data_IF_709385367911
#
_entry.id   IF_709385367911
#
_cell.length_a   1.000
_cell.length_b   1.000
_cell.length_c   1.000
_cell.angle_alpha   90.00
_cell.angle_beta   90.00
_cell.angle_gamma   90.00
#
_symmetry.space_group_name_H-M   'P 1'
#
loop_
_entity.id
_entity.type
_entity.pdbx_description
1 polymer ?
#
# COMPACT_ATOMS: atom_id res chain seq x y z
N UNK A 1 16.85 5.54 -0.91
CA UNK A 1 16.08 6.58 -1.76
C UNK A 1 14.51 6.01 -1.00
N UNK A 2 13.52 6.76 -0.60
CA UNK A 2 12.28 6.55 -0.31
C UNK A 2 11.29 6.15 -1.11
N UNK A 3 11.42 4.43 -1.39
CA UNK A 3 10.23 4.14 -2.37
C UNK A 3 8.27 4.14 -1.35
N UNK A 4 8.30 6.06 -1.14
CA UNK A 4 7.25 5.85 -0.68
C UNK A 4 6.32 6.70 -1.47
N UNK A 5 6.84 6.40 -3.11
CA UNK A 5 5.86 6.67 -4.31
C UNK A 5 4.83 6.32 -4.16
N UNK A 6 3.96 7.11 -4.17
CA UNK A 6 2.54 6.55 -4.77
C UNK A 6 1.93 6.20 -6.52
N UNK A 7 1.82 4.49 -6.06
CA UNK A 7 1.34 4.18 -7.18
C UNK A 7 1.04 4.92 -8.36
N UNK A 8 1.74 4.42 -9.56
CA UNK A 8 1.36 5.44 -11.14
C UNK A 8 0.01 5.64 -11.42
N UNK A 9 -0.59 4.17 -10.70
CA UNK A 9 -2.19 3.89 -11.07
C UNK A 9 -2.96 4.41 -10.18
N UNK A 10 -2.88 4.90 -9.02
CA UNK A 10 -3.55 5.65 -8.61
C UNK A 10 -3.02 7.39 -8.89
N UNK A 11 -2.01 7.80 -9.11
CA UNK A 11 -1.82 9.10 -10.03
C UNK A 11 -2.52 9.42 -10.87
N UNK A 12 -2.09 8.46 -11.48
CA UNK A 12 -3.06 8.63 -13.44
C UNK A 12 -5.14 8.80 -12.81
N UNK A 13 -5.40 7.87 -12.25
CA UNK A 13 -6.78 8.09 -11.84
C UNK A 13 -6.60 9.82 -11.16
N UNK A 14 -6.02 10.26 -10.01
CA UNK A 14 -6.33 11.11 -9.69
C UNK A 14 -6.14 12.26 -10.33
N UNK A 15 -5.78 12.08 -11.57
CA UNK A 15 -5.15 13.98 -12.62
C UNK A 15 -6.10 13.41 -13.38
N UNK A 16 -7.17 12.24 -13.84
CA UNK A 16 -8.28 12.17 -14.45
C UNK A 16 -9.46 12.54 -13.52
N UNK A 17 -9.81 12.36 -12.47
CA UNK A 17 -10.54 12.92 -11.56
C UNK A 17 -10.74 14.64 -11.18
N UNK A 18 -9.62 14.85 -11.33
CA UNK A 18 -9.21 16.32 -11.95
C UNK A 18 -9.63 16.82 -12.65
N UNK A 19 -10.06 16.11 -13.83
CA UNK A 19 -10.68 17.00 -14.60
C UNK A 19 -12.10 17.04 -14.98
N UNK A 20 -12.77 16.05 -14.11
CA UNK A 20 -14.19 15.57 -14.19
C UNK A 20 -14.66 17.04 -13.04
N UNK A 21 -16.25 17.40 -13.62
CA UNK A 21 -16.97 18.04 -12.91
C UNK A 21 -17.53 17.53 -11.97
N UNK A 22 -17.25 17.95 -10.54
CA UNK A 22 -17.82 17.25 -9.51
C UNK A 22 -19.44 16.57 -9.22
N UNK A 23 -19.69 15.61 -9.23
CA UNK A 23 -21.15 14.73 -9.15
C UNK A 23 -21.42 14.40 -10.48
N UNK A 24 -20.55 14.90 -11.34
CA UNK A 24 -20.80 14.11 -13.22
C UNK A 24 -20.78 12.45 -12.79
N UNK A 25 -21.33 11.68 -13.69
CA UNK A 25 -21.34 10.52 -13.61
C UNK A 25 -20.22 9.38 -13.63
N UNK A 26 -18.70 10.18 -14.33
CA UNK A 26 -17.47 10.04 -14.96
C UNK A 26 -16.87 10.44 -13.11
N UNK A 27 -16.71 11.59 -12.60
CA UNK A 27 -16.61 11.54 -11.47
C UNK A 27 -17.21 10.30 -10.55
N UNK A 28 -18.18 10.42 -10.52
CA UNK A 28 -18.77 9.14 -9.19
C UNK A 28 -17.73 7.53 -9.96
N UNK A 29 -17.59 7.38 -10.80
CA UNK A 29 -16.90 6.18 -11.18
C UNK A 29 -15.74 5.95 -10.88
N UNK A 30 -14.58 7.43 -11.80
CA UNK A 30 -13.33 7.33 -10.71
C UNK A 30 -13.21 7.53 -9.48
N UNK A 31 -14.41 8.08 -8.71
CA UNK A 31 -13.70 8.41 -7.29
C UNK A 31 -14.08 6.69 -6.54
N UNK A 32 -15.18 6.08 -7.21
CA UNK A 32 -15.25 4.34 -6.69
C UNK A 32 -13.95 3.65 -7.17
N UNK A 33 -13.28 3.95 -8.37
CA UNK A 33 -12.12 2.90 -8.74
C UNK A 33 -11.19 3.59 -7.89
N UNK A 34 -10.84 4.87 -7.88
CA UNK A 34 -9.66 5.47 -6.55
C UNK A 34 -9.50 4.61 -5.74
N UNK A 35 -11.02 4.82 -5.15
CA UNK A 35 -10.93 4.07 -3.28
C UNK A 35 -10.74 2.46 -3.20
N UNK A 36 -11.10 1.71 -4.61
CA UNK A 36 -11.00 0.57 -4.68
C UNK A 36 -9.16 0.00 -4.52
N UNK A 37 -8.53 1.54 -5.74
CA UNK A 37 -6.98 1.29 -5.52
C UNK A 37 -6.36 1.31 -4.46
N UNK A 38 -6.65 2.45 -3.74
CA UNK A 38 -6.10 2.94 -2.24
C UNK A 38 -6.11 1.97 -1.39
N UNK A 39 -7.77 1.18 -1.02
CA UNK A 39 -7.62 0.13 -0.55
C UNK A 39 -6.72 -1.30 -0.75
N UNK A 40 -6.77 -1.32 -1.88
CA UNK A 40 -5.25 -2.26 -2.07
C UNK A 40 -4.21 -2.43 -1.76
N UNK A 41 -3.95 -0.64 -2.40
CA UNK A 41 -2.59 -0.67 -2.15
C UNK A 41 -1.98 -0.52 -0.48
N UNK A 42 -2.86 0.25 0.23
CA UNK A 42 -3.11 0.13 1.78
C UNK A 42 -2.61 -1.07 2.35
N UNK A 43 -3.34 -2.16 2.21
CA UNK A 43 -3.60 -3.61 2.29
C UNK A 43 -2.80 -4.14 2.27
N UNK A 44 -1.90 -3.91 0.76
CA UNK A 44 -0.53 -4.72 0.63
C UNK A 44 0.52 -4.61 1.40
N UNK A 45 0.69 -2.89 1.61
CA UNK A 45 1.28 -2.69 2.36
C UNK A 45 1.74 -3.13 3.96
N UNK A 46 0.41 -3.11 4.31
CA UNK A 46 0.37 -3.83 5.74
C UNK A 46 0.26 -4.96 5.84
N UNK A 47 0.34 -6.26 4.85
CA UNK A 47 0.82 -7.67 4.49
C UNK A 47 2.09 -7.29 4.44
N UNK A 48 2.98 -6.75 3.64
CA UNK A 48 4.16 -6.65 3.73
C UNK A 48 4.83 -6.17 5.11
N UNK A 49 4.16 -5.24 5.85
CA UNK A 49 4.96 -5.11 7.37
C UNK A 49 4.26 -6.05 8.58
N UNK A 50 3.49 -7.10 7.88
CA UNK A 50 3.35 -7.78 9.17
C UNK A 50 4.27 -8.76 8.69
N UNK A 51 4.60 -9.56 7.62
CA UNK A 51 5.76 -10.33 7.19
C UNK A 51 7.05 -9.85 7.45
N UNK A 52 7.50 -8.79 7.21
CA UNK A 52 8.61 -8.07 7.78
C UNK A 52 8.83 -8.17 9.23
N UNK A 53 7.67 -7.97 10.22
CA UNK A 53 7.67 -7.85 11.91
C UNK A 53 7.89 -9.30 12.42
N UNK A 54 7.48 -10.51 10.94
CA UNK A 54 7.04 -12.08 11.53
C UNK A 54 8.85 -12.38 11.09
N UNK A 55 9.23 -11.67 10.23
CA UNK A 55 10.91 -12.51 9.81
C UNK A 55 11.67 -11.65 10.88
N UNK A 56 11.56 -10.42 11.19
CA UNK A 56 12.46 -9.42 12.50
C UNK A 56 12.55 -11.01 13.80
N UNK A 57 10.98 -10.88 14.19
CA UNK A 57 11.43 -11.95 15.49
C UNK A 57 11.90 -13.25 15.30
N UNK A 58 11.78 -14.45 13.97
CA UNK A 58 12.56 -15.16 13.37
C UNK A 58 13.39 -14.72 13.95
N UNK A 59 14.29 -13.39 12.94
CA UNK A 59 16.00 -13.91 13.42
C UNK A 59 16.11 -13.25 14.67
N UNK A 60 15.63 -12.74 15.17
CA UNK A 60 15.84 -12.07 16.66
C UNK A 60 15.54 -13.60 17.44
N UNK A 61 15.09 -14.35 17.46
CA UNK A 61 14.47 -15.70 17.69
C UNK A 61 15.86 -17.03 17.73
N UNK A 62 16.15 -16.85 16.07
CA UNK A 62 17.53 -17.70 16.18
C UNK A 62 18.97 -17.07 16.56
N UNK A 63 19.03 -15.64 16.63
CA UNK A 63 20.38 -15.29 17.19
C UNK A 63 20.04 -15.30 18.68
N UNK A 64 19.27 -15.31 19.14
CA UNK A 64 18.90 -15.93 20.64
C UNK A 64 19.42 -17.60 20.99
N UNK A 65 19.21 -17.89 20.10
CA UNK A 65 19.12 -19.29 20.05
C UNK A 65 20.38 -19.48 19.70
N UNK A 66 21.96 -18.90 20.10
CA UNK A 66 23.49 -19.02 19.67
C UNK A 66 23.52 -19.86 20.73
N UNK A 67 24.02 -21.34 19.96
CA UNK A 67 24.46 -22.20 21.67
C UNK A 67 25.06 -20.84 22.85
N UNK A 68 24.73 -21.83 24.16
CA UNK A 68 25.41 -21.80 25.04
C UNK A 68 25.84 -22.63 24.91
N UNK A 69 27.24 -23.94 24.76
CA UNK A 69 28.15 -24.13 24.36
C UNK A 69 28.94 -24.41 23.07
#
# INVERSE_FOLDING_TARGET
>A
MAENSIPEDILKIQKKLASFEKGSRNYKKYTKILAKHIKKFTMKKRVNSHIKTIETVEKISENQNIPKD
#
